data_IF_572948470076
#
_entry.id   IF_572948470076
#
_cell.length_a   1.000
_cell.length_b   1.000
_cell.length_c   1.000
_cell.angle_alpha   90.00
_cell.angle_beta   90.00
_cell.angle_gamma   90.00
#
_symmetry.space_group_name_H-M   'P 1'
#
loop_
_entity.id
_entity.type
_entity.pdbx_description
1 polymer ?
#
# COMPACT_ATOMS: atom_id res chain seq x y z
N UNK A 1 7.06 -4.37 19.22
CA UNK A 1 6.90 -5.55 18.48
C UNK A 1 6.91 -4.76 17.05
N UNK A 2 6.00 -3.48 16.52
CA UNK A 2 5.85 -2.80 15.25
C UNK A 2 6.79 -2.47 14.93
N UNK A 3 7.87 -1.52 15.56
CA UNK A 3 8.40 -0.70 15.14
C UNK A 3 9.86 -1.25 14.69
N UNK A 4 10.05 -2.69 15.36
CA UNK A 4 10.89 -3.83 15.10
C UNK A 4 11.21 -4.31 13.63
N UNK A 5 9.54 -4.77 13.90
CA UNK A 5 9.28 -5.52 12.15
C UNK A 5 9.38 -4.32 11.05
N UNK A 6 9.47 -3.09 11.16
CA UNK A 6 9.18 -2.46 10.47
C UNK A 6 10.90 -2.26 10.11
N UNK A 7 11.18 -1.56 11.09
CA UNK A 7 13.19 -2.15 11.05
C UNK A 7 13.89 -2.92 10.34
N UNK A 8 13.15 -4.13 10.66
CA UNK A 8 14.11 -5.46 10.02
C UNK A 8 13.31 -4.94 8.57
N UNK A 9 12.20 -4.82 8.04
CA UNK A 9 11.82 -4.60 6.58
C UNK A 9 13.48 -3.62 6.07
N UNK A 10 12.95 -2.35 6.60
CA UNK A 10 13.94 -1.36 6.03
C UNK A 10 14.91 -1.57 6.08
N UNK A 11 15.85 -1.77 6.82
CA UNK A 11 17.48 -2.77 7.40
C UNK A 11 17.55 -3.26 5.60
N UNK A 12 16.71 -4.29 5.52
CA UNK A 12 17.18 -5.31 4.42
C UNK A 12 16.13 -4.42 3.02
N UNK A 13 16.09 -3.76 3.29
CA UNK A 13 15.62 -3.10 1.44
C UNK A 13 16.64 -2.16 1.14
N UNK A 14 17.22 -1.11 2.48
CA UNK A 14 17.84 0.14 1.92
C UNK A 14 19.16 -0.08 1.43
N UNK A 15 19.68 -1.23 1.68
CA UNK A 15 21.21 -1.13 1.11
C UNK A 15 21.05 -2.18 -0.76
N UNK A 16 19.66 -2.69 -0.81
CA UNK A 16 19.55 -2.97 -2.20
C UNK A 16 19.83 -2.25 -3.01
N UNK A 17 20.89 -2.59 -4.26
CA UNK A 17 20.64 -2.49 -5.78
C UNK A 17 20.19 -2.75 -6.41
N UNK A 18 19.80 -1.80 -7.74
CA UNK A 18 19.32 -2.22 -9.36
C UNK A 18 19.64 -3.97 -9.27
N UNK A 19 20.85 -4.33 -9.36
CA UNK A 19 21.87 -5.55 -9.87
C UNK A 19 20.79 -6.50 -8.90
N UNK A 20 20.33 -6.42 -7.69
CA UNK A 20 19.52 -7.50 -6.58
C UNK A 20 18.33 -7.94 -6.77
N UNK A 21 17.69 -6.49 -8.18
CA UNK A 21 16.27 -7.17 -8.46
C UNK A 21 15.87 -8.58 -8.52
N UNK A 22 16.68 -9.76 -9.63
CA UNK A 22 16.66 -10.42 -10.30
C UNK A 22 17.36 -11.58 -8.86
N UNK A 23 17.96 -10.69 -8.13
CA UNK A 23 18.82 -12.23 -7.07
C UNK A 23 17.69 -12.76 -6.37
N UNK A 24 18.00 -14.52 -6.19
CA UNK A 24 17.07 -15.15 -5.66
C UNK A 24 17.38 -15.51 -4.14
N UNK A 25 16.12 -15.31 -3.67
CA UNK A 25 15.75 -15.20 -2.43
C UNK A 25 15.03 -16.62 -1.80
N UNK A 26 15.41 -17.08 -0.62
CA UNK A 26 14.10 -18.21 -0.08
C UNK A 26 13.11 -17.86 0.77
N UNK A 27 12.04 -17.83 0.68
CA UNK A 27 11.09 -18.16 1.64
C UNK A 27 10.17 -20.10 1.79
N UNK A 28 10.56 -20.28 2.81
CA UNK A 28 9.88 -21.42 3.22
C UNK A 28 10.18 -22.09 1.47
N UNK A 29 11.76 -21.92 1.47
CA UNK A 29 12.58 -22.92 0.40
C UNK A 29 12.27 -22.40 -0.94
N UNK A 30 11.34 -21.89 -1.14
CA UNK A 30 10.60 -21.42 -2.31
C UNK A 30 11.13 -19.97 -2.94
N UNK A 31 12.07 -20.35 -3.90
CA UNK A 31 13.19 -19.69 -4.73
C UNK A 31 12.22 -18.38 -5.07
N UNK A 32 12.62 -17.02 -5.12
CA UNK A 32 12.07 -15.98 -5.37
C UNK A 32 12.81 -15.17 -5.87
N UNK A 33 12.70 -14.08 -6.96
CA UNK A 33 13.53 -13.02 -6.99
C UNK A 33 13.47 -12.19 -5.80
N UNK A 34 14.01 -10.98 -5.64
CA UNK A 34 14.01 -10.09 -4.68
C UNK A 34 13.13 -9.59 -5.03
N UNK A 35 12.50 -8.90 -6.18
CA UNK A 35 11.25 -8.18 -6.97
C UNK A 35 9.94 -9.01 -6.53
N UNK A 36 9.92 -10.28 -6.79
CA UNK A 36 9.02 -11.40 -6.30
C UNK A 36 8.16 -11.53 -4.60
N UNK A 37 9.64 -11.29 -4.02
CA UNK A 37 9.29 -11.55 -2.46
C UNK A 37 8.94 -9.92 -2.20
N UNK A 38 9.52 -8.60 -2.62
CA UNK A 38 9.10 -7.60 -2.18
C UNK A 38 7.27 -7.55 -2.48
N UNK A 39 7.32 -7.57 -3.51
CA UNK A 39 5.20 -7.61 -4.40
C UNK A 39 4.59 -8.32 -3.14
N UNK A 40 5.11 -10.07 -2.64
CA UNK A 40 4.33 -10.33 -1.96
C UNK A 40 4.24 -10.25 -1.00
N UNK A 41 5.35 -9.23 -0.70
CA UNK A 41 5.11 -8.54 1.05
C UNK A 41 4.41 -6.91 1.23
N UNK A 42 4.22 -6.27 0.18
CA UNK A 42 3.55 -5.31 0.11
C UNK A 42 2.38 -6.24 -0.37
N UNK A 43 1.73 -6.63 -1.06
CA UNK A 43 0.46 -7.09 -1.34
C UNK A 43 -0.24 -7.98 -0.19
N UNK A 44 0.53 -8.09 0.95
CA UNK A 44 0.21 -9.12 2.27
C UNK A 44 0.17 -7.93 3.15
N UNK A 45 0.91 -6.33 3.09
CA UNK A 45 0.57 -5.78 3.98
C UNK A 45 -0.79 -5.03 3.50
N UNK A 46 -1.25 -4.75 2.49
CA UNK A 46 -2.24 -4.49 2.54
C UNK A 46 -3.84 -5.14 2.63
N UNK A 47 -3.25 -6.39 2.18
CA UNK A 47 -4.67 -7.64 2.84
C UNK A 47 -4.69 -7.02 4.44
N UNK A 48 -3.59 -7.25 4.94
CA UNK A 48 -4.21 -7.20 6.61
C UNK A 48 -4.60 -4.88 6.85
N UNK A 49 -4.16 -4.46 6.38
CA UNK A 49 -4.31 -3.37 6.62
C UNK A 49 -5.81 -3.32 6.27
N UNK A 50 -6.34 -4.01 4.60
CA UNK A 50 -7.40 -3.82 4.43
C UNK A 50 -8.38 -4.80 5.65
N UNK A 51 -8.05 -5.47 6.41
CA UNK A 51 -8.83 -6.05 7.27
C UNK A 51 -8.88 -5.27 8.92
N UNK A 52 -7.90 -4.29 8.81
CA UNK A 52 -7.65 -3.55 9.98
C UNK A 52 -9.21 -2.12 9.12
N UNK A 53 -8.71 -2.23 8.46
CA UNK A 53 -10.13 -1.00 7.86
C UNK A 53 -11.28 -1.44 7.92
N UNK A 54 -11.54 -2.79 7.67
CA UNK A 54 -13.24 -3.42 7.62
C UNK A 54 -13.29 -3.50 9.13
N UNK A 55 -12.71 -3.76 9.71
CA UNK A 55 -13.30 -3.88 11.60
C UNK A 55 -13.56 -2.65 11.73
N UNK A 56 -12.45 -1.63 11.68
CA UNK A 56 -12.69 -0.49 11.89
C UNK A 56 -14.31 0.34 11.47
N UNK A 57 -14.51 0.06 9.97
CA UNK A 57 -15.90 0.40 9.56
C UNK A 57 -16.70 -0.20 9.99
N UNK A 58 -16.53 -1.51 10.48
CA UNK A 58 -17.76 -2.68 11.50
C UNK A 58 -18.32 -1.75 12.88
N UNK A 59 -16.84 -1.58 13.75
CA UNK A 59 -16.98 -0.62 14.86
C UNK A 59 -17.69 0.85 14.94
N UNK A 60 -17.42 1.47 13.58
CA UNK A 60 -17.72 2.78 13.87
C UNK A 60 -19.26 3.27 12.80
N UNK A 61 -19.62 1.92 12.26
CA UNK A 61 -21.03 1.92 11.88
C UNK A 61 -21.26 3.33 11.41
N UNK A 62 -22.27 3.89 11.37
CA UNK A 62 -22.60 5.43 10.98
C UNK A 62 -21.45 6.35 10.90
N UNK A 63 -20.98 6.16 12.29
CA UNK A 63 -19.68 7.55 12.62
C UNK A 63 -18.29 6.90 11.60
N UNK A 64 -18.38 5.97 10.88
CA UNK A 64 -17.34 6.17 10.09
C UNK A 64 -16.82 6.62 8.93
N UNK A 65 -16.01 7.50 8.89
CA UNK A 65 -15.68 8.59 7.76
C UNK A 65 -14.76 7.58 7.14
N UNK A 66 -15.14 7.99 5.40
CA UNK A 66 -14.85 7.53 4.22
C UNK A 66 -13.16 8.46 4.79
N UNK A 67 -12.38 6.59 4.48
CA UNK A 67 -10.66 7.76 3.87
C UNK A 67 -10.30 7.74 3.16
N UNK A 68 -11.71 7.73 1.79
CA UNK A 68 -11.62 7.81 0.14
C UNK A 68 -12.56 8.65 0.20
N UNK A 69 -13.16 8.45 -1.43
CA UNK A 69 -14.47 8.65 -2.01
C UNK A 69 -15.04 8.39 -1.05
N UNK A 70 -16.38 9.36 -0.57
CA UNK A 70 -17.92 8.56 -0.10
C UNK A 70 -18.36 7.24 -0.74
N UNK A 71 -19.15 6.56 -0.72
CA UNK A 71 -19.95 6.08 -1.20
C UNK A 71 -20.95 6.61 -1.82
N UNK A 72 -21.00 6.47 -3.28
CA UNK A 72 -21.83 6.79 -4.09
C UNK A 72 -21.16 8.55 -4.73
N UNK A 73 -20.31 8.78 -4.28
CA UNK A 73 -20.04 10.15 -4.98
C UNK A 73 -18.62 9.71 -5.94
N UNK A 74 -18.43 9.11 -6.56
CA UNK A 74 -17.08 8.79 -7.27
C UNK A 74 -17.59 9.25 -8.27
N UNK A 75 -18.88 9.28 -8.98
CA UNK A 75 -19.10 10.31 -9.98
C UNK A 75 -18.62 11.35 -10.18
N UNK A 76 -19.26 12.47 -9.16
CA UNK A 76 -18.63 13.97 -8.88
C UNK A 76 -17.34 14.22 -9.03
N UNK A 77 -16.86 13.07 -7.84
CA UNK A 77 -15.05 13.18 -7.79
C UNK A 77 -14.10 13.02 -9.40
N UNK A 78 -14.86 12.11 -10.02
CA UNK A 78 -14.33 11.67 -11.24
C UNK A 78 -14.33 13.12 -12.44
N UNK A 79 -15.41 13.21 -12.26
CA UNK A 79 -16.00 14.97 -13.17
C UNK A 79 -14.68 15.90 -12.95
N UNK A 80 -14.98 16.28 -11.40
CA UNK A 80 -13.85 17.47 -10.81
C UNK A 80 -12.50 17.35 -11.04
N UNK A 81 -12.08 15.43 -10.72
CA UNK A 81 -10.71 15.37 -11.34
C UNK A 81 -10.02 15.42 -12.70
N UNK A 82 -11.24 14.73 -13.86
CA UNK A 82 -10.80 15.41 -14.95
C UNK A 82 -11.20 16.16 -15.55
N UNK A 83 -11.94 17.33 -15.02
CA UNK A 83 -11.89 18.68 -15.23
C UNK A 83 -10.77 19.94 -15.55
N UNK A 84 -9.61 18.87 -14.46
CA UNK A 84 -8.37 19.72 -14.63
C UNK A 84 -7.41 18.93 -15.68
N UNK A 85 -6.21 20.13 -15.43
CA UNK A 85 -5.55 19.84 -16.62
C UNK A 85 -4.89 18.32 -16.06
N UNK A 86 -3.89 17.83 -17.30
CA UNK A 86 -2.88 16.49 -17.26
C UNK A 86 -1.97 17.17 -15.96
N UNK A 87 -1.20 17.07 -14.66
CA UNK A 87 -0.19 17.11 -14.08
C UNK A 87 0.65 15.76 -13.51
N UNK A 88 2.23 16.00 -13.37
CA UNK A 88 2.78 15.19 -12.59
C UNK A 88 2.91 15.48 -11.24
N UNK A 89 1.78 15.28 -10.55
CA UNK A 89 1.93 15.47 -9.27
C UNK A 89 2.24 14.28 -8.12
N UNK A 90 2.61 14.06 -6.77
CA UNK A 90 2.45 13.30 -5.68
C UNK A 90 0.61 13.06 -5.33
N UNK A 91 0.71 11.71 -5.29
CA UNK A 91 -0.96 11.62 -4.63
C UNK A 91 -1.23 12.37 -3.18
N UNK A 92 -0.18 12.72 -2.65
CA UNK A 92 -0.16 13.22 -1.25
C UNK A 92 0.15 14.59 -1.46
N UNK A 93 -0.01 15.45 -2.24
CA UNK A 93 0.37 17.25 -2.41
C UNK A 93 -0.92 17.65 -2.43
N UNK A 94 -1.96 16.96 -2.56
CA UNK A 94 -3.39 17.11 -2.38
C UNK A 94 -4.36 16.84 -1.29
N UNK A 95 -3.07 16.09 0.08
CA UNK A 95 -3.80 15.81 1.18
C UNK A 95 -3.18 16.95 2.08
#
# INVERSE_FOLDING_TARGET
AWNKGWDCLFNALKPLQNDDFERIVYIRNQGHSVTEAINRQLAHYSYHIGQIVFLGKMIKGEHWKSLSIPKGSSIQYNNDKFAKDKDRKHFTDDL
#
